data_IF_410639501130
#
_entry.id   IF_410639501130
#
_cell.length_a   1.000
_cell.length_b   1.000
_cell.length_c   1.000
_cell.angle_alpha   90.00
_cell.angle_beta   90.00
_cell.angle_gamma   90.00
#
_symmetry.space_group_name_H-M   'P 1'
#
loop_
_entity.id
_entity.type
_entity.pdbx_description
1 polymer ?
#
# COMPACT_ATOMS: atom_id res chain seq x y z
N UNK A 1 14.99 6.04 -7.02
CA UNK A 1 14.99 4.49 -6.73
C UNK A 1 13.60 3.86 -6.36
N UNK A 2 13.39 3.06 -7.03
CA UNK A 2 11.97 2.55 -7.00
C UNK A 2 11.11 1.08 -6.15
N UNK A 3 9.97 1.99 -5.69
CA UNK A 3 9.97 0.97 -4.42
C UNK A 3 8.51 0.02 -4.52
N UNK A 4 8.70 -0.84 -3.97
CA UNK A 4 7.42 -1.92 -4.27
C UNK A 4 6.46 -1.55 -2.94
N UNK A 5 5.27 -1.21 -3.12
CA UNK A 5 4.74 -1.16 -1.65
C UNK A 5 3.35 -2.08 -1.51
N UNK A 6 3.46 -2.56 -0.72
CA UNK A 6 1.70 -2.89 -0.22
C UNK A 6 0.91 -1.83 0.21
N UNK A 7 -0.02 -1.64 0.01
CA UNK A 7 -1.25 -0.73 0.56
C UNK A 7 -2.38 -1.71 0.85
N UNK A 8 -3.05 -2.06 1.73
CA UNK A 8 -4.24 -1.99 2.96
C UNK A 8 -5.04 -1.04 2.54
N UNK A 9 -6.16 -1.26 2.08
CA UNK A 9 -7.28 -0.12 2.13
C UNK A 9 -8.40 -0.36 2.94
N UNK A 10 -9.02 0.34 3.71
CA UNK A 10 -9.90 0.22 4.76
C UNK A 10 -11.16 -0.21 3.32
N UNK A 11 -12.31 -1.14 4.15
CA UNK A 11 -13.58 -1.54 3.42
C UNK A 11 -14.23 -0.13 2.65
N UNK A 12 -14.21 1.17 3.54
CA UNK A 12 -14.70 2.31 2.91
C UNK A 12 -14.14 2.70 1.60
N UNK A 13 -12.84 2.33 0.87
CA UNK A 13 -12.30 2.42 -0.07
C UNK A 13 -12.83 1.88 -1.39
N UNK A 14 -13.25 2.41 -2.35
CA UNK A 14 -13.34 1.60 -4.07
C UNK A 14 -11.83 1.49 -4.32
N UNK A 15 -11.16 0.20 -4.13
CA UNK A 15 -9.54 -0.21 -4.39
C UNK A 15 -9.61 0.21 -6.20
N UNK A 16 -10.66 0.29 -6.77
CA UNK A 16 -10.07 0.69 -7.96
C UNK A 16 -10.08 2.22 -8.51
N UNK A 17 -11.14 2.76 -8.15
CA UNK A 17 -10.73 4.47 -7.84
C UNK A 17 -9.60 4.92 -7.54
N UNK A 18 -9.07 3.83 -6.05
CA UNK A 18 -7.44 4.20 -5.72
C UNK A 18 -6.48 4.20 -6.77
N UNK A 19 -6.79 3.27 -7.61
CA UNK A 19 -5.81 2.34 -8.55
C UNK A 19 -5.87 3.26 -9.52
N UNK A 20 -6.77 3.75 -10.02
CA UNK A 20 -7.14 4.95 -11.23
C UNK A 20 -6.10 6.53 -11.09
N UNK A 21 -7.04 6.62 -9.45
CA UNK A 21 -6.42 8.14 -9.36
C UNK A 21 -4.89 8.13 -8.96
N UNK A 22 -3.82 7.09 -8.66
CA UNK A 22 -2.75 6.87 -8.59
C UNK A 22 -1.96 6.56 -9.64
N UNK A 23 -2.90 6.04 -11.06
CA UNK A 23 -2.27 6.14 -12.58
C UNK A 23 -2.49 7.49 -12.68
N UNK A 24 -3.57 8.32 -13.02
CA UNK A 24 -4.05 9.80 -13.62
C UNK A 24 -2.78 11.07 -13.44
N UNK A 25 -2.26 10.49 -11.61
CA UNK A 25 -1.92 11.46 -10.95
C UNK A 25 0.33 10.91 -11.26
N UNK A 26 0.34 9.98 -11.94
CA UNK A 26 1.61 9.42 -12.42
C UNK A 26 2.29 9.26 -11.53
N UNK A 27 1.79 8.26 -10.01
CA UNK A 27 2.21 7.81 -8.87
C UNK A 27 2.81 6.73 -8.86
N UNK A 28 2.28 5.64 -9.59
CA UNK A 28 2.39 4.19 -9.62
C UNK A 28 3.18 3.75 -11.30
N UNK A 29 4.11 2.98 -11.44
CA UNK A 29 4.33 2.67 -12.81
C UNK A 29 4.00 1.60 -13.34
N UNK A 30 3.38 0.57 -12.47
CA UNK A 30 2.84 -0.81 -12.22
C UNK A 30 2.34 -1.40 -10.85
N UNK A 31 0.84 -1.79 -11.00
CA UNK A 31 0.31 -2.88 -10.15
C UNK A 31 -0.44 -3.75 -10.37
N UNK A 32 -0.44 -4.75 -8.88
CA UNK A 32 -1.50 -6.14 -9.22
C UNK A 32 -2.06 -6.27 -7.67
N UNK A 33 -2.91 -6.77 -7.69
CA UNK A 33 -3.49 -7.21 -6.43
C UNK A 33 -3.97 -8.79 -6.12
N UNK A 34 -4.34 -9.21 -5.24
CA UNK A 34 -4.13 -11.15 -4.65
C UNK A 34 -5.33 -10.99 -4.05
N UNK A 35 -5.79 -9.98 -2.97
CA UNK A 35 -7.30 -10.07 -1.95
C UNK A 35 -7.62 -9.00 -2.38
N UNK A 36 -9.08 -8.49 -2.27
CA UNK A 36 -9.61 -7.73 -2.01
C UNK A 36 -9.03 -6.48 -0.46
N UNK A 37 -9.20 -5.50 -0.93
CA UNK A 37 -9.02 -4.00 -0.69
C UNK A 37 -7.12 -4.19 -0.25
N UNK A 38 -6.39 -5.03 -1.39
CA UNK A 38 -5.19 -4.80 -1.35
C UNK A 38 -4.56 -4.26 -2.23
N UNK A 39 -3.55 -3.54 -2.52
CA UNK A 39 -3.06 -2.83 -3.80
C UNK A 39 -1.07 -3.04 -3.67
N UNK A 40 -0.58 -4.02 -4.33
CA UNK A 40 0.75 -3.88 -4.93
C UNK A 40 0.78 -2.75 -5.74
N UNK A 41 1.97 -1.44 -5.52
CA UNK A 41 1.98 -0.66 -6.17
C UNK A 41 3.61 -0.79 -6.74
N UNK A 42 4.48 -0.43 -7.61
CA UNK A 42 5.53 0.06 -7.78
C UNK A 42 5.74 1.29 -7.85
N UNK A 43 6.53 2.49 -7.15
CA UNK A 43 6.25 3.57 -7.51
C UNK A 43 7.56 4.29 -7.29
N UNK A 44 8.03 5.21 -7.70
CA UNK A 44 9.22 6.35 -6.84
C UNK A 44 8.81 6.90 -5.66
N UNK A 45 7.39 6.59 -4.69
CA UNK A 45 7.06 7.40 -3.71
C UNK A 45 7.65 6.60 -2.47
N UNK A 46 7.68 6.59 -1.42
CA UNK A 46 7.54 6.16 -0.30
C UNK A 46 6.92 6.00 0.89
N UNK A 47 6.83 5.02 1.61
CA UNK A 47 5.67 4.78 1.86
C UNK A 47 4.23 5.54 2.45
N UNK A 48 5.31 6.92 3.40
CA UNK A 48 4.62 8.07 4.13
C UNK A 48 4.13 8.45 2.90
N UNK A 49 4.67 8.80 2.22
CA UNK A 49 4.01 9.80 0.92
C UNK A 49 2.96 9.38 0.22
N UNK A 50 2.73 7.82 0.16
CA UNK A 50 1.66 7.29 -0.12
C UNK A 50 0.56 7.39 0.25
N UNK A 51 0.68 7.10 1.49
CA UNK A 51 0.24 7.54 2.84
C UNK A 51 -0.90 8.62 2.32
N UNK A 52 -0.25 9.80 2.74
CA UNK A 52 -0.37 10.68 2.64
C UNK A 52 -1.38 11.19 1.26
N UNK A 53 -0.86 10.95 0.54
CA UNK A 53 -1.90 10.61 -0.87
C UNK A 53 -3.17 10.71 -1.03
N UNK A 54 -3.04 9.18 -0.34
CA UNK A 54 -4.28 8.55 -0.11
C UNK A 54 -5.46 8.86 0.80
N UNK A 55 -4.53 9.37 1.55
CA UNK A 55 -5.51 10.36 2.37
C UNK A 55 -6.10 11.75 2.46
N UNK A 56 -5.14 12.70 1.44
CA UNK A 56 -5.67 13.69 0.43
C UNK A 56 -6.76 13.43 -0.41
N UNK A 57 -6.69 12.66 -1.10
CA UNK A 57 -7.82 12.32 -2.01
C UNK A 57 -8.77 11.79 -1.37
N UNK A 58 -8.63 10.92 -0.69
CA UNK A 58 -10.08 9.72 -0.10
C UNK A 58 -10.55 9.76 1.31
N UNK A 59 -10.04 10.97 1.65
CA UNK A 59 -10.23 11.51 3.17
C UNK A 59 -9.61 10.61 3.94
N UNK A 60 -8.85 11.16 5.65
CA UNK A 60 -8.81 10.58 6.44
C UNK A 60 -9.38 8.97 6.91
N UNK A 61 -9.12 7.89 6.38
CA UNK A 61 -9.44 6.40 7.03
C UNK A 61 -8.21 5.72 7.26
N UNK A 62 -8.59 4.30 7.91
CA UNK A 62 -7.40 3.30 8.60
C UNK A 62 -7.12 2.82 7.12
N UNK A 63 -5.76 3.27 6.45
CA UNK A 63 -5.22 2.48 5.05
C UNK A 63 -3.65 2.02 5.68
N UNK A 64 -3.06 1.11 5.45
CA UNK A 64 -1.41 0.71 5.74
C UNK A 64 -0.85 0.46 4.46
N UNK A 65 0.19 1.36 4.71
CA UNK A 65 0.97 1.78 3.50
C UNK A 65 2.49 1.17 4.15
N UNK A 66 2.71 -0.12 3.31
CA UNK A 66 4.36 -0.58 3.73
C UNK A 66 5.39 -0.87 2.45
N UNK A 67 6.76 -0.55 2.56
CA UNK A 67 7.24 -1.20 1.73
C UNK A 67 7.50 -2.45 1.76
N UNK A 68 7.57 -3.64 0.89
CA UNK A 68 8.23 -4.54 0.56
C UNK A 68 9.68 -5.16 0.01
N UNK A 69 10.14 -5.63 1.50
CA UNK A 69 11.66 -5.77 1.15
C UNK A 69 11.05 -7.69 1.18
N UNK A 70 11.14 -8.04 -0.66
CA UNK A 70 11.19 -9.70 -0.17
C UNK A 70 12.46 -10.42 -0.55
N UNK A 71 12.59 -11.55 0.17
CA UNK A 71 14.13 -12.37 -0.18
C UNK A 71 13.85 -12.62 -1.64
N UNK A 72 14.57 -13.86 -2.01
CA UNK A 72 14.93 -14.28 -2.88
C UNK A 72 13.33 -15.07 -3.30
N UNK A 73 12.25 -15.49 -2.70
CA UNK A 73 11.38 -16.25 -2.43
C UNK A 73 9.99 -15.34 -2.58
N UNK A 74 10.45 -14.08 -2.79
CA UNK A 74 8.92 -12.98 -2.50
C UNK A 74 8.57 -13.28 -1.12
N UNK A 75 9.22 -13.60 -0.32
CA UNK A 75 8.95 -13.74 1.39
C UNK A 75 9.34 -12.34 2.26
N UNK A 76 8.60 -11.58 2.47
CA UNK A 76 8.87 -10.47 3.26
C UNK A 76 9.72 -10.60 4.29
N UNK A 77 10.65 -10.15 4.93
CA UNK A 77 11.63 -10.36 5.75
C UNK A 77 11.60 -10.65 6.97
N UNK A 78 11.57 -11.32 7.97
CA UNK A 78 11.29 -11.25 9.62
C UNK A 78 11.53 -9.98 10.13
N UNK A 79 12.18 -9.01 9.63
CA UNK A 79 11.80 -7.45 10.68
C UNK A 79 11.19 -6.94 9.72
N UNK A 80 10.45 -6.83 8.56
CA UNK A 80 9.14 -6.76 8.38
C UNK A 80 8.07 -7.00 8.45
N UNK A 81 8.10 -8.33 8.75
CA UNK A 81 7.12 -9.39 9.33
C UNK A 81 6.71 -8.71 11.14
N UNK A 82 7.86 -8.46 11.85
CA UNK A 82 7.19 -7.70 13.12
C UNK A 82 6.96 -6.69 13.14
N UNK A 83 7.18 -5.72 12.15
CA UNK A 83 6.48 -3.99 12.26
C UNK A 83 5.06 -4.45 11.82
N UNK A 84 4.55 -5.11 10.89
CA UNK A 84 3.83 -5.71 10.49
C UNK A 84 2.85 -6.24 11.89
N UNK A 85 3.17 -7.26 12.76
CA UNK A 85 2.46 -7.72 14.10
C UNK A 85 2.67 -6.32 14.58
N UNK A 86 2.80 -5.47 15.01
CA UNK A 86 2.81 -4.22 16.16
C UNK A 86 1.79 -3.45 15.52
N UNK A 87 1.30 -3.46 14.27
CA UNK A 87 0.06 -3.15 13.55
C UNK A 87 -1.28 -3.68 14.01
N UNK A 88 -1.54 -4.16 15.61
CA UNK A 88 -2.29 -4.71 16.35
C UNK A 88 -3.64 -4.33 16.20
N UNK A 89 -4.01 -2.87 15.19
CA UNK A 89 -4.96 -1.63 15.47
C UNK A 89 -5.69 -2.01 14.93
N UNK A 90 -5.54 -3.08 13.66
CA UNK A 90 -6.23 -3.23 12.05
C UNK A 90 -7.75 -3.81 11.96
N UNK A 91 -8.32 -4.06 12.90
CA UNK A 91 -9.20 -4.67 12.86
C UNK A 91 -10.27 -4.42 13.57
N UNK A 92 -11.28 -3.83 13.21
CA UNK A 92 -12.57 -3.73 13.85
C UNK A 92 -12.84 -4.72 15.20
#
# INVERSE_FOLDING_TARGET
MDNVLLILLSTTYDREAVIKALEINGKIDTWFYSFPNTIFVKTSMNPKEMSRFIEEKFGENINFVTQIESDYFGRMSSAQWKNFKKVKNFIP
#
